data_IF_339281456624
#
_entry.id   IF_339281456624
#
_cell.length_a   1.000
_cell.length_b   1.000
_cell.length_c   1.000
_cell.angle_alpha   90.00
_cell.angle_beta   90.00
_cell.angle_gamma   90.00
#
_symmetry.space_group_name_H-M   'P 1'
#
loop_
_entity.id
_entity.type
_entity.pdbx_description
1 polymer ?
#
# COMPACT_ATOMS: atom_id res chain seq x y z
N UNK A 1 -6.61 20.17 0.63
CA UNK A 1 -7.28 19.96 2.25
C UNK A 1 -8.32 19.14 2.26
N UNK A 2 -9.51 19.09 1.27
CA UNK A 2 -10.78 18.35 1.28
C UNK A 2 -10.45 16.88 1.16
N UNK A 3 -9.61 16.34 0.24
CA UNK A 3 -9.35 15.17 -0.35
C UNK A 3 -8.39 14.30 1.28
N UNK A 4 -7.80 14.98 1.81
CA UNK A 4 -6.89 14.05 2.40
C UNK A 4 -8.21 13.91 3.80
N UNK A 5 -9.08 14.84 4.24
CA UNK A 5 -10.47 14.94 5.36
C UNK A 5 -11.38 13.50 4.92
N UNK A 6 -11.82 13.11 3.36
CA UNK A 6 -12.04 12.71 2.77
C UNK A 6 -11.41 10.84 2.94
N UNK A 7 -10.60 10.98 2.77
CA UNK A 7 -9.24 9.58 2.94
C UNK A 7 -9.53 9.10 4.14
N UNK A 8 -9.57 10.08 5.42
CA UNK A 8 -8.97 9.61 6.69
C UNK A 8 -10.21 9.03 7.42
N UNK A 9 -11.40 9.91 6.90
CA UNK A 9 -12.70 9.35 7.32
C UNK A 9 -13.52 7.70 6.66
N UNK A 10 -12.61 7.45 5.47
CA UNK A 10 -12.66 6.73 4.83
C UNK A 10 -11.66 5.39 5.67
N UNK A 11 -10.76 5.51 6.19
CA UNK A 11 -10.03 4.82 7.06
C UNK A 11 -10.56 4.86 7.90
N UNK A 12 -10.93 5.61 8.47
CA UNK A 12 -11.67 5.24 10.09
C UNK A 12 -13.08 3.75 9.83
N UNK A 13 -13.77 4.63 8.77
CA UNK A 13 -15.12 3.38 8.59
C UNK A 13 -14.37 2.30 8.69
N UNK A 14 -13.11 1.79 7.90
CA UNK A 14 -12.27 1.19 7.32
C UNK A 14 -11.92 0.20 8.63
N UNK A 15 -11.08 0.78 9.64
CA UNK A 15 -11.09 0.50 10.83
C UNK A 15 -11.83 -0.20 12.04
N UNK A 16 -13.07 0.61 11.60
CA UNK A 16 -14.77 0.64 12.28
C UNK A 16 -15.53 -0.94 11.81
N UNK A 17 -14.63 -1.35 10.91
CA UNK A 17 -15.42 -2.93 10.10
C UNK A 17 -16.65 -2.21 9.57
N UNK A 18 -17.29 -1.01 9.14
CA UNK A 18 -18.49 -0.45 8.05
C UNK A 18 -17.88 0.15 6.96
N UNK A 19 -17.02 -0.22 6.35
CA UNK A 19 -16.42 0.31 5.12
C UNK A 19 -16.95 -1.19 4.62
N UNK A 20 -17.94 -0.71 3.06
CA UNK A 20 -18.16 -1.97 2.30
C UNK A 20 -17.38 -1.28 0.56
N UNK A 21 -16.78 -0.06 1.08
CA UNK A 21 -16.02 0.37 -0.32
C UNK A 21 -14.24 0.15 -0.08
N UNK A 22 -13.99 -0.49 0.52
CA UNK A 22 -12.68 -0.33 1.10
C UNK A 22 -11.53 -0.64 -0.04
N UNK A 23 -11.97 -1.45 -1.20
CA UNK A 23 -11.43 -1.58 -2.93
C UNK A 23 -10.73 0.06 -3.33
N UNK A 24 -11.55 0.81 -3.02
CA UNK A 24 -11.56 2.14 -3.35
C UNK A 24 -10.30 3.03 -3.06
N UNK A 25 -10.09 2.37 -1.84
CA UNK A 25 -8.46 3.09 -1.35
C UNK A 25 -7.95 2.21 -0.74
N UNK A 26 -8.15 0.79 -0.25
CA UNK A 26 -6.87 0.21 -0.02
C UNK A 26 -6.58 0.09 -1.60
N UNK A 27 -5.05 -1.26 -1.50
CA UNK A 27 -4.31 -1.36 -2.67
C UNK A 27 -3.61 -0.79 -3.39
N UNK A 28 -3.63 -0.88 -4.31
CA UNK A 28 -3.03 0.25 -5.58
C UNK A 28 -3.96 1.03 -6.41
N UNK A 29 -3.29 2.38 -6.38
CA UNK A 29 -4.60 3.69 -7.21
C UNK A 29 -3.90 4.41 -7.64
N UNK A 30 -3.99 4.91 -8.83
CA UNK A 30 -3.30 6.11 -9.27
C UNK A 30 -3.32 7.43 -9.13
N UNK A 31 -2.74 8.05 -8.71
CA UNK A 31 -2.70 9.39 -7.65
C UNK A 31 -1.49 10.66 -8.33
N UNK A 32 -2.16 11.61 -8.12
CA UNK A 32 -1.33 12.81 -7.68
C UNK A 32 -0.95 13.59 -6.74
N UNK A 33 0.25 13.42 -6.72
CA UNK A 33 0.68 14.64 -5.24
C UNK A 33 2.15 15.25 -5.66
N UNK A 34 1.77 16.17 -5.22
CA UNK A 34 2.49 17.47 -5.56
C UNK A 34 3.08 18.02 -6.50
N UNK A 35 1.61 17.47 -7.74
CA UNK A 35 2.30 18.13 -9.00
C UNK A 35 2.69 16.71 -9.82
N UNK A 36 3.05 15.67 -9.27
CA UNK A 36 3.63 14.39 -9.69
C UNK A 36 2.64 13.11 -9.32
N UNK A 37 2.52 12.89 -11.31
CA UNK A 37 1.44 11.71 -10.74
C UNK A 37 2.10 10.30 -11.28
N UNK A 38 1.76 8.98 -10.37
CA UNK A 38 2.41 8.39 -9.32
C UNK A 38 1.43 7.02 -8.73
N UNK A 39 1.58 6.05 -8.06
CA UNK A 39 0.65 4.90 -7.49
C UNK A 39 0.88 5.51 -6.37
N UNK A 40 -0.43 5.39 -5.34
CA UNK A 40 -0.26 4.80 -3.96
C UNK A 40 -0.51 3.83 -3.67
N UNK A 41 -0.11 3.33 -2.83
CA UNK A 41 -0.39 1.26 -2.12
C UNK A 41 -0.71 1.84 -1.03
N UNK A 42 -1.65 1.41 -0.52
CA UNK A 42 -2.07 0.85 1.08
C UNK A 42 -2.29 -0.50 1.22
N UNK A 43 -1.80 -1.06 2.43
CA UNK A 43 -2.46 -2.13 2.96
C UNK A 43 -2.72 -1.93 4.61
N UNK A 44 -3.29 -2.76 5.06
CA UNK A 44 -3.91 -3.02 6.14
C UNK A 44 -2.67 -4.19 7.12
N UNK A 45 -1.57 -3.75 7.74
CA UNK A 45 -0.94 -4.43 8.50
C UNK A 45 -0.80 -4.03 9.88
N UNK A 46 -1.90 -4.06 10.67
CA UNK A 46 -1.37 -3.55 12.01
C UNK A 46 -0.62 -3.86 13.36
N UNK A 47 -0.27 -5.42 12.80
CA UNK A 47 1.28 -5.77 13.60
C UNK A 47 2.03 -6.04 12.88
N UNK A 48 2.28 -5.26 11.44
CA UNK A 48 3.48 -5.44 11.32
C UNK A 48 4.78 -4.50 11.83
N UNK A 49 5.93 -4.90 12.20
CA UNK A 49 7.05 -3.75 12.37
C UNK A 49 7.40 -2.63 11.39
N UNK A 50 7.40 -3.24 10.12
CA UNK A 50 7.71 -2.25 8.90
C UNK A 50 7.04 -2.75 7.93
N UNK A 51 6.57 -2.32 6.64
CA UNK A 51 6.22 -2.80 5.23
C UNK A 51 6.98 -1.82 4.16
N UNK A 52 7.26 -2.44 3.23
CA UNK A 52 7.70 -2.18 2.03
C UNK A 52 7.04 -2.72 0.98
N UNK A 53 6.86 -1.78 0.04
CA UNK A 53 6.41 -2.14 -1.36
C UNK A 53 7.06 -2.27 -2.18
N UNK A 54 7.42 -3.54 -2.81
CA UNK A 54 8.86 -3.98 -3.42
C UNK A 54 7.86 -3.64 -5.35
N UNK A 55 8.86 -3.95 -6.39
CA UNK A 55 8.27 -4.13 -7.42
C UNK A 55 9.38 -3.81 -8.18
N UNK A 56 9.10 -3.73 -9.76
CA UNK A 56 9.57 -3.35 -11.16
C UNK A 56 10.68 -1.96 -10.80
N UNK A 57 9.27 -1.17 -10.13
CA UNK A 57 9.97 0.59 -10.23
C UNK A 57 11.23 0.88 -9.41
N UNK A 58 11.41 -0.15 -8.10
CA UNK A 58 12.48 -0.10 -6.91
C UNK A 58 13.37 -1.27 -7.21
N UNK A 59 13.32 -2.09 -8.47
CA UNK A 59 14.21 -3.27 -8.81
C UNK A 59 14.34 -4.30 -7.62
N UNK A 60 12.81 -4.68 -7.02
CA UNK A 60 12.20 -5.65 -5.85
C UNK A 60 13.61 -5.55 -4.47
N UNK A 61 14.23 -4.04 -4.36
CA UNK A 61 15.49 -3.84 -3.57
C UNK A 61 14.67 -4.14 -1.97
N UNK A 62 14.82 -4.95 -1.33
CA UNK A 62 14.41 -4.49 0.20
C UNK A 62 14.78 -3.94 0.93
N UNK A 63 16.21 -3.12 0.82
CA UNK A 63 16.84 -2.07 1.49
C UNK A 63 15.92 -0.34 1.15
N UNK A 64 15.39 -0.72 -0.01
CA UNK A 64 14.48 1.22 0.08
C UNK A 64 13.48 1.15 1.21
N UNK A 65 13.29 2.47 0.92
CA UNK A 65 12.96 3.04 1.97
C UNK A 65 11.16 2.49 2.48
N UNK A 66 10.71 2.44 3.76
CA UNK A 66 9.92 1.57 4.32
C UNK A 66 8.48 2.31 3.69
N UNK A 67 7.42 1.94 3.85
CA UNK A 67 5.79 2.65 3.84
C UNK A 67 5.62 3.24 5.10
N UNK A 68 4.76 4.63 4.89
CA UNK A 68 4.62 5.26 6.04
C UNK A 68 3.22 4.88 7.19
N UNK A 69 3.39 4.71 8.04
CA UNK A 69 2.05 4.08 8.69
C UNK A 69 1.17 5.77 9.21
N UNK A 70 0.31 5.66 8.14
CA UNK A 70 -1.13 6.79 8.07
C UNK A 70 -1.91 5.97 9.40
N UNK A 71 -1.99 5.19 9.86
CA UNK A 71 -3.08 5.39 11.23
C UNK A 71 -2.53 3.86 11.61
N UNK A 72 -3.08 3.60 13.09
CA UNK A 72 -2.80 2.47 13.89
C UNK A 72 -2.61 0.97 13.57
N UNK A 73 -3.08 1.06 11.61
CA UNK A 73 -3.20 -0.06 11.09
C UNK A 73 -2.94 -0.07 9.84
N UNK A 74 -2.74 0.49 9.08
CA UNK A 74 -2.22 0.86 7.52
C UNK A 74 -0.92 1.57 7.42
N UNK A 75 -0.83 1.36 6.02
CA UNK A 75 0.66 1.90 5.78
C UNK A 75 0.13 1.91 4.44
N UNK A 76 1.17 3.45 4.23
CA UNK A 76 0.65 4.06 2.55
C UNK A 76 2.07 4.38 2.06
N UNK A 77 2.54 4.09 0.93
CA UNK A 77 3.93 4.90 0.02
C UNK A 77 3.39 5.77 -1.17
N UNK A 78 4.10 6.69 -1.63
CA UNK A 78 3.35 6.98 -2.95
C UNK A 78 5.23 6.66 -3.71
N UNK A 79 3.93 6.13 -5.32
CA UNK A 79 5.59 5.90 -5.84
C UNK A 79 5.51 6.19 -7.21
N UNK A 80 6.32 7.05 -7.24
CA UNK A 80 6.27 8.45 -8.48
C UNK A 80 6.41 7.59 -9.87
N UNK A 81 7.02 6.76 -9.83
CA UNK A 81 8.05 6.21 -10.94
C UNK A 81 7.35 4.59 -11.50
N UNK A 82 5.82 4.39 -10.77
CA UNK A 82 5.24 3.26 -10.96
C UNK A 82 4.89 3.03 -12.47
N UNK A 83 4.92 2.01 -12.68
CA UNK A 83 3.96 2.16 -13.93
C UNK A 83 2.74 0.99 -14.07
N UNK A 84 1.95 1.37 -14.99
CA UNK A 84 0.59 0.39 -15.08
C UNK A 84 1.05 -0.82 -15.83
N UNK A 85 0.71 -1.92 -14.47
CA UNK A 85 1.20 -3.49 -15.16
C UNK A 85 2.99 -3.67 -14.62
N UNK A 86 3.11 -2.76 -13.33
CA UNK A 86 4.48 -2.84 -12.81
C UNK A 86 3.97 -4.07 -11.53
N UNK A 87 4.70 -5.47 -11.77
CA UNK A 87 4.64 -6.39 -10.47
C UNK A 87 4.77 -5.90 -9.12
N UNK A 88 3.95 -5.95 -8.40
CA UNK A 88 5.09 -5.76 -6.86
C UNK A 88 3.74 -6.81 -5.82
N UNK A 89 4.98 -6.35 -4.63
CA UNK A 89 4.42 -7.58 -3.38
C UNK A 89 4.80 -6.20 -1.99
N UNK A 90 4.12 -6.67 -1.15
CA UNK A 90 4.43 -6.15 0.03
C UNK A 90 5.50 -7.37 1.06
N UNK A 91 6.75 -6.18 1.44
CA UNK A 91 7.27 -7.10 2.45
C UNK A 91 7.12 -6.77 3.52
N UNK A 92 6.36 -7.71 4.41
CA UNK A 92 6.00 -7.35 5.47
C UNK A 92 7.17 -7.88 6.49
N UNK A 93 7.49 -6.96 7.33
CA UNK A 93 8.40 -7.65 8.54
C UNK A 93 7.50 -7.93 10.07
N UNK A 94 7.56 -8.71 10.74
CA UNK A 94 7.23 -8.59 12.06
C UNK A 94 8.08 -8.36 13.21
N UNK A 95 7.67 -7.81 14.59
CA UNK A 95 8.58 -7.61 15.80
C UNK A 95 8.85 -8.37 16.03
N UNK A 96 9.07 -9.81 15.91
CA UNK A 96 9.83 -11.10 16.01
C UNK A 96 11.43 -10.96 14.75
N UNK A 97 11.21 -10.15 14.09
CA UNK A 97 12.63 -9.97 12.68
C UNK A 97 12.22 -10.78 11.73
N UNK A 98 11.04 -11.75 11.41
CA UNK A 98 10.87 -12.53 10.33
C UNK A 98 10.24 -11.81 9.29
N UNK A 99 10.15 -12.35 8.45
CA UNK A 99 9.18 -11.55 7.18
C UNK A 99 8.67 -12.06 5.92
N UNK A 100 7.40 -11.95 5.54
CA UNK A 100 6.98 -12.46 4.89
C UNK A 100 6.74 -11.65 3.16
N UNK A 101 6.66 -12.30 1.97
CA UNK A 101 6.42 -11.34 0.96
C UNK A 101 4.94 -11.48 0.92
N UNK A 102 4.25 -11.14 0.28
CA UNK A 102 2.60 -10.76 0.43
C UNK A 102 1.97 -10.37 -1.25
N UNK A 103 0.88 -10.95 -1.77
CA UNK A 103 0.33 -9.99 -2.80
C UNK A 103 -0.27 -9.49 -2.53
N UNK A 104 -1.36 -8.03 -2.84
CA UNK A 104 -1.76 -7.12 -2.34
C UNK A 104 -3.46 -7.91 -2.35
N UNK A 105 -4.04 -8.23 -0.84
CA UNK A 105 -4.90 -8.30 -0.66
C UNK A 105 -6.30 -7.56 -1.58
N UNK A 106 -6.26 -6.64 -2.01
CA UNK A 106 -6.61 -5.68 -2.75
C UNK A 106 -6.25 -5.42 -4.36
N UNK A 107 -5.62 -6.27 -4.61
CA UNK A 107 -5.00 -5.98 -6.17
C UNK A 107 -5.99 -6.53 -7.06
N UNK A 108 -5.71 -5.91 -8.11
CA UNK A 108 -6.79 -5.36 -9.14
C UNK A 108 -7.10 -6.22 -10.50
N UNK A 109 -5.47 -6.90 -10.59
CA UNK A 109 -4.68 -7.31 -11.34
C UNK A 109 -3.76 -8.64 -11.02
N UNK A 110 -3.63 -9.44 -10.89
CA UNK A 110 -2.61 -10.08 -10.75
C UNK A 110 -1.43 -11.27 -12.00
N UNK A 111 -0.15 -11.20 -11.82
CA UNK A 111 0.77 -12.70 -12.47
C UNK A 111 0.49 -13.85 -12.83
N UNK A 112 0.00 -14.38 -13.42
CA UNK A 112 -0.65 -15.67 -14.10
C UNK A 112 -0.11 -16.71 -12.98
N UNK A 113 -0.96 -17.41 -12.66
CA UNK A 113 -0.43 -19.38 -11.67
C UNK A 113 0.63 -20.00 -12.63
N UNK A 114 1.01 -20.23 -11.40
CA UNK A 114 2.01 -21.02 -12.33
C UNK A 114 0.87 -22.26 -12.44
#
# INVERSE_FOLDING_TARGET
>A
MKHNEQLMEALARFSAGSSGDAYRFMGCHRQVRDGQSGFVFRVWAPNAKSVRVLGRFNNWDTAVAPMERITPSIWEAFVPNAQVYDEYKYYIERPDGSFSYKSDPYAVHASTRP
#
